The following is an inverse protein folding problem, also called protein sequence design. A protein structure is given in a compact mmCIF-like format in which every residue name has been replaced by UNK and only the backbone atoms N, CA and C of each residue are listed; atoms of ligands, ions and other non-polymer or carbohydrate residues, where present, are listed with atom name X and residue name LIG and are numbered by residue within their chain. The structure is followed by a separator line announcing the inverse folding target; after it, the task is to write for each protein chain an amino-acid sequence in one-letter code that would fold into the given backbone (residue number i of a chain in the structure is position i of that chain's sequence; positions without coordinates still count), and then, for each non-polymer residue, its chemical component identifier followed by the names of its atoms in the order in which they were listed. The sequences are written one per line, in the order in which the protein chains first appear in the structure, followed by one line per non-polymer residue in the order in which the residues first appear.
data_IF_138094537336
#
_entry.id   IF_138094537336
#
_cell.length_a   1.000
_cell.length_b   1.000
_cell.length_c   1.000
_cell.angle_alpha   90.00
_cell.angle_beta   90.00
_cell.angle_gamma   90.00
#
_symmetry.space_group_name_H-M   'P 1'
#
loop_
_entity.id
_entity.type
_entity.pdbx_description
1 polymer ?
#
# COMPACT_ATOMS: atom_id res chain seq x y z
N UNK A 1 1.06 12.40 10.37
CA UNK A 1 1.14 11.95 9.30
C UNK A 1 1.33 12.63 8.09
N UNK A 2 0.41 13.68 7.35
CA UNK A 2 1.04 14.71 6.74
C UNK A 2 2.20 15.70 6.24
N UNK A 3 2.42 16.04 7.62
CA UNK A 3 3.71 17.01 7.66
C UNK A 3 4.52 16.64 7.52
N UNK A 4 4.96 15.08 7.51
CA UNK A 4 5.81 14.17 7.70
C UNK A 4 6.37 14.02 6.32
N UNK A 5 5.18 13.18 5.52
CA UNK A 5 5.25 13.43 4.07
C UNK A 5 5.51 14.44 3.16
N UNK A 6 5.02 15.44 3.48
CA UNK A 6 5.66 16.95 3.12
C UNK A 6 6.88 17.28 3.15
N UNK A 7 7.59 16.80 4.12
CA UNK A 7 8.94 17.06 4.50
C UNK A 7 9.77 15.87 3.83
N UNK A 8 9.59 14.72 3.49
CA UNK A 8 10.51 13.52 2.54
C UNK A 8 9.60 13.18 1.48
N UNK A 9 9.51 13.74 0.69
CA UNK A 9 9.00 13.66 -1.00
C UNK A 9 9.58 12.32 -1.33
N UNK A 10 10.53 12.30 -1.09
CA UNK A 10 11.32 11.31 -1.45
C UNK A 10 11.32 9.72 -1.08
N UNK A 11 10.64 9.62 0.19
CA UNK A 11 10.58 8.59 1.11
C UNK A 11 9.92 7.66 0.01
N UNK A 12 10.11 6.49 -0.26
CA UNK A 12 9.22 5.18 -0.67
C UNK A 12 7.81 5.24 -0.08
N UNK A 13 6.65 5.50 -1.26
CA UNK A 13 5.66 5.31 -0.80
C UNK A 13 4.79 6.95 0.62
N UNK A 14 5.65 7.81 0.45
CA UNK A 14 5.43 9.18 0.99
C UNK A 14 4.16 9.59 0.20
N UNK A 15 3.98 9.47 -1.24
CA UNK A 15 2.60 9.69 -2.33
C UNK A 15 1.12 8.74 -2.23
N UNK A 16 1.83 7.45 -1.37
CA UNK A 16 0.93 6.33 -1.83
C UNK A 16 -0.64 7.00 -0.95
N UNK A 17 -1.45 7.15 -1.16
CA UNK A 17 -2.82 6.87 -0.56
C UNK A 17 -2.85 5.54 0.22
N UNK A 18 -4.04 5.67 1.24
CA UNK A 18 -4.42 4.74 1.74
C UNK A 18 -5.50 3.29 1.02
N UNK A 19 -6.25 4.20 0.13
CA UNK A 19 -6.45 3.26 -0.93
C UNK A 19 -5.51 2.45 -1.21
N UNK A 20 -4.42 3.07 -2.12
CA UNK A 20 -3.50 2.27 -2.76
C UNK A 20 -2.77 1.10 -1.77
N UNK A 21 -2.60 1.78 -0.80
CA UNK A 21 -2.18 0.74 0.24
C UNK A 21 -2.61 -0.91 0.71
N UNK A 22 -3.98 -0.31 0.57
CA UNK A 22 -5.00 -1.76 0.55
C UNK A 22 -5.91 -2.26 -0.59
N UNK A 23 -5.59 -2.14 -1.86
CA UNK A 23 -4.92 -2.72 -2.59
C UNK A 23 -3.52 -3.74 -2.80
N UNK A 24 -2.73 -3.08 -2.36
CA UNK A 24 -1.36 -3.45 -2.13
C UNK A 24 -1.42 -4.84 -1.65
N UNK A 25 -2.05 -4.52 -0.58
CA UNK A 25 -2.41 -5.70 0.95
C UNK A 25 -2.90 -6.17 0.03
N UNK A 26 -4.21 -6.47 -0.33
CA UNK A 26 -4.83 -7.46 -0.83
C UNK A 26 -4.64 -8.21 -1.93
N UNK A 27 -3.32 -7.63 -2.83
CA UNK A 27 -2.42 -8.55 -3.52
C UNK A 27 -2.00 -9.22 -3.20
N UNK A 28 -0.97 -8.55 -1.97
CA UNK A 28 -0.38 -9.67 -1.07
C UNK A 28 -0.60 -10.41 -0.25
N UNK A 29 -1.84 -10.48 0.28
CA UNK A 29 -2.29 -11.08 0.83
C UNK A 29 -3.26 -11.81 0.90
N UNK A 30 -4.31 -11.27 -0.41
CA UNK A 30 -5.55 -11.86 -1.26
C UNK A 30 -4.98 -13.26 -1.50
N UNK A 31 -3.88 -13.24 -2.29
CA UNK A 31 -3.07 -14.58 -2.92
C UNK A 31 -2.86 -15.48 -1.28
N UNK A 32 -2.37 -14.99 0.04
CA UNK A 32 -2.41 -16.04 0.99
C UNK A 32 -3.61 -16.36 1.17
N UNK A 33 -4.75 -15.53 1.44
CA UNK A 33 -6.32 -15.95 1.88
C UNK A 33 -7.17 -16.47 0.97
N UNK A 34 -7.04 -16.27 -0.53
CA UNK A 34 -7.85 -16.42 -1.58
C UNK A 34 -7.90 -17.62 -1.75
N UNK A 35 -6.32 -18.47 -1.89
CA UNK A 35 -6.16 -19.72 -1.96
C UNK A 35 -6.38 -19.79 -3.56
N UNK A 36 -4.92 -19.28 -4.27
CA UNK A 36 -5.24 -19.50 -6.01
C UNK A 36 -6.41 -20.52 -6.34
N UNK A 37 -7.12 -19.82 -7.20
CA UNK A 37 -8.33 -20.14 -7.47
C UNK A 37 -8.24 -20.57 -9.04
N UNK A 38 -7.32 -21.32 -9.70
CA UNK A 38 -7.03 -21.18 -11.12
C UNK A 38 -8.19 -22.21 -11.57
#
# INVERSE_FOLDING_TARGET
MRAWREAHPEAPGAGTTVAEAFKLGARIFGGLLGGERR
#
